data_IF_666169174557
#
_entry.id   IF_666169174557
#
_cell.length_a   1.000
_cell.length_b   1.000
_cell.length_c   1.000
_cell.angle_alpha   90.00
_cell.angle_beta   90.00
_cell.angle_gamma   90.00
#
_symmetry.space_group_name_H-M   'P 1'
#
loop_
_entity.id
_entity.type
_entity.pdbx_description
1 polymer ?
#
# COMPACT_ATOMS: atom_id res chain seq x y z
N UNK A 1 3.91 -6.43 -10.63
CA UNK A 1 3.98 -5.64 -9.25
C UNK A 1 2.37 -5.45 -8.76
N UNK A 2 1.64 -5.95 -8.26
CA UNK A 2 0.47 -6.08 -8.25
C UNK A 2 0.10 -5.24 -6.68
N UNK A 3 -0.87 -4.19 -7.22
CA UNK A 3 -0.63 -3.61 -5.51
C UNK A 3 -2.53 -3.55 -5.52
N UNK A 4 -2.47 -3.95 -4.03
CA UNK A 4 -3.68 -3.83 -3.56
C UNK A 4 -4.19 -2.82 -2.10
N UNK A 5 -4.96 -2.29 -2.47
CA UNK A 5 -5.06 -1.25 -1.67
C UNK A 5 -6.39 -0.89 -0.69
N UNK A 6 -6.50 -1.89 0.55
CA UNK A 6 -7.35 -1.55 1.16
C UNK A 6 -7.66 -0.74 2.19
N UNK A 7 -9.04 -0.05 2.05
CA UNK A 7 -9.09 0.55 3.48
C UNK A 7 -10.04 0.46 4.47
N UNK A 8 -9.90 0.23 5.63
CA UNK A 8 -10.68 0.01 6.87
C UNK A 8 -11.17 0.88 8.22
N UNK A 9 -12.25 0.96 7.87
CA UNK A 9 -12.80 2.28 9.12
C UNK A 9 -12.45 3.42 8.90
N UNK A 10 -12.34 3.96 7.08
CA UNK A 10 -11.78 4.59 6.37
C UNK A 10 -12.62 5.06 5.52
N UNK A 11 -13.17 6.49 4.88
CA UNK A 11 -13.13 6.39 3.64
C UNK A 11 -12.09 6.65 2.35
N UNK A 12 -12.36 5.67 1.41
CA UNK A 12 -11.63 5.66 0.25
C UNK A 12 -11.37 6.85 -0.26
N UNK A 13 -10.00 6.98 -0.18
CA UNK A 13 -9.61 8.51 -0.78
C UNK A 13 -8.71 8.06 -1.88
N UNK A 14 -8.88 8.98 -3.44
CA UNK A 14 -7.94 8.35 -4.41
C UNK A 14 -6.35 9.23 -4.21
N UNK A 15 -6.67 10.03 -3.79
CA UNK A 15 -5.12 11.04 -3.36
C UNK A 15 -4.30 9.94 -2.50
N UNK A 16 -5.26 8.95 -1.25
CA UNK A 16 -4.01 8.36 -1.01
C UNK A 16 -3.77 7.39 -1.53
N UNK A 17 -4.61 6.27 -2.01
CA UNK A 17 -4.18 5.79 -2.87
C UNK A 17 -3.35 6.04 -4.05
N UNK A 18 -3.65 7.24 -4.67
CA UNK A 18 -2.48 7.76 -5.40
C UNK A 18 -0.85 8.22 -4.87
N UNK A 19 -1.07 8.59 -3.56
CA UNK A 19 0.49 8.67 -3.30
C UNK A 19 0.85 7.54 -2.37
N UNK A 20 0.03 6.49 -2.48
CA UNK A 20 0.44 4.67 -2.02
C UNK A 20 1.38 4.46 -3.27
N UNK A 21 0.39 4.66 -4.59
CA UNK A 21 0.87 4.33 -5.69
C UNK A 21 2.02 4.82 -6.30
N UNK A 22 2.39 5.99 -6.05
CA UNK A 22 3.49 6.79 -6.43
C UNK A 22 5.07 6.22 -5.41
N UNK A 23 4.58 5.91 -3.95
CA UNK A 23 5.73 5.77 -3.10
C UNK A 23 6.35 4.03 -3.47
N UNK A 24 5.22 3.42 -3.35
CA UNK A 24 5.74 1.84 -4.28
C UNK A 24 6.12 1.95 -5.86
N UNK A 25 5.62 2.55 -6.69
CA UNK A 25 6.19 3.46 -7.63
C UNK A 25 8.02 3.53 -7.74
N UNK A 26 8.39 4.33 -6.35
CA UNK A 26 9.84 4.38 -6.41
C UNK A 26 10.69 3.03 -5.58
N UNK A 27 9.54 2.29 -4.82
CA UNK A 27 10.37 1.20 -4.05
C UNK A 27 10.64 0.05 -5.44
N UNK A 28 9.73 0.34 -6.38
CA UNK A 28 10.01 -0.87 -8.03
C UNK A 28 11.13 -0.76 -8.30
N UNK A 29 12.10 0.00 -8.18
CA UNK A 29 13.55 -0.01 -8.56
C UNK A 29 14.40 -0.65 -7.67
N UNK A 30 13.99 -1.49 -6.57
CA UNK A 30 14.85 -1.76 -5.51
C UNK A 30 14.27 -3.31 -5.77
N UNK A 31 13.14 -3.70 -6.34
CA UNK A 31 12.64 -5.24 -5.89
C UNK A 31 12.28 -5.53 -6.85
N UNK A 32 12.47 -7.07 -7.35
CA UNK A 32 13.28 -7.84 -8.55
C UNK A 32 11.30 -8.42 -8.91
N UNK A 33 10.93 -7.90 -9.84
CA UNK A 33 9.20 -8.93 -10.28
C UNK A 33 9.82 -10.16 -10.35
N UNK A 34 8.40 -11.34 -9.16
CA UNK A 34 7.08 -10.70 -8.98
C UNK A 34 7.10 -10.29 -7.75
N UNK A 35 6.42 -9.23 -7.45
CA UNK A 35 6.38 -8.69 -5.97
C UNK A 35 4.68 -8.60 -6.22
N UNK A 36 4.09 -8.56 -4.66
CA UNK A 36 2.56 -8.34 -4.31
C UNK A 36 2.54 -7.40 -3.28
N UNK A 37 2.02 -6.58 -3.27
CA UNK A 37 1.97 -5.50 -2.13
C UNK A 37 1.02 -5.22 -1.79
N UNK A 38 0.28 -5.91 -0.90
CA UNK A 38 -1.06 -5.04 0.21
C UNK A 38 -0.83 -4.28 0.92
N UNK A 39 -1.49 -2.96 0.73
CA UNK A 39 -1.87 -1.89 1.46
C UNK A 39 -3.03 -1.75 2.35
N UNK A 40 -2.68 -1.78 3.67
CA UNK A 40 -4.18 -1.85 4.57
C UNK A 40 -3.85 -0.70 5.22
N UNK A 41 -4.93 0.99 4.69
CA UNK A 41 -5.30 1.83 5.53
C UNK A 41 -6.34 1.78 6.71
N UNK A 42 -5.61 1.99 7.68
CA UNK A 42 -7.07 1.96 8.68
C UNK A 42 -7.03 2.95 9.80
N UNK A 43 -8.18 3.33 10.10
CA UNK A 43 -8.06 4.31 11.36
C UNK A 43 -8.98 4.33 12.10
N UNK A 44 -8.35 4.00 13.61
CA UNK A 44 -8.69 3.83 15.15
C UNK A 44 -8.54 5.15 15.60
N UNK A 45 -10.09 5.84 15.67
CA UNK A 45 -10.22 6.94 16.41
C UNK A 45 -9.33 8.27 15.91
N UNK A 46 -7.88 8.36 16.66
CA UNK A 46 -7.41 9.53 15.91
C UNK A 46 -5.76 9.02 15.58
N UNK A 47 -5.64 7.78 15.48
CA UNK A 47 -4.70 6.73 15.13
C UNK A 47 -5.23 6.41 13.76
N UNK A 48 -4.37 7.03 12.92
CA UNK A 48 -3.97 6.63 11.08
C UNK A 48 -2.61 5.08 11.13
N UNK A 49 -3.18 4.18 11.10
CA UNK A 49 -2.57 2.86 10.79
C UNK A 49 -2.65 2.32 9.34
N UNK A 50 -1.15 2.14 8.76
CA UNK A 50 -0.88 1.88 7.72
C UNK A 50 0.13 0.92 7.64
N UNK A 51 -0.45 -0.19 7.21
CA UNK A 51 0.16 -2.01 7.26
C UNK A 51 0.50 -2.15 5.66
N UNK A 52 1.86 -2.89 5.52
CA UNK A 52 1.94 -2.26 3.96
C UNK A 52 3.01 -4.03 4.10
N UNK A 53 2.78 -4.79 3.43
CA UNK A 53 2.58 -6.37 3.48
C UNK A 53 3.50 -6.56 1.44
N UNK A 54 4.92 -6.61 1.68
CA UNK A 54 5.09 -7.09 0.43
C UNK A 54 5.87 -8.43 0.38
N UNK A 55 5.09 -8.73 -0.34
CA UNK A 55 5.33 -10.62 -0.28
C UNK A 55 6.29 -10.36 -2.06
N UNK A 56 7.50 -10.85 -1.72
CA UNK A 56 8.93 -10.99 -3.32
C UNK A 56 8.70 -12.64 -3.30
N UNK A 57 8.44 -13.43 -4.23
CA UNK A 57 8.91 -14.45 -4.60
C UNK A 57 10.26 -14.70 -4.84
N UNK A 58 11.64 -15.37 -4.34
CA UNK A 58 12.45 -15.76 -4.57
C UNK A 58 12.90 -16.52 -5.73
#
# INVERSE_FOLDING_TARGET
>A
MNISVTFRHMEPSEALKAYAEEKLGKLKKYVIPPVEVNVVLSVEKFRHIAEVTLIANR
#
